data_IF_283789853238
#
_entry.id   IF_283789853238
#
_cell.length_a   1.000
_cell.length_b   1.000
_cell.length_c   1.000
_cell.angle_alpha   90.00
_cell.angle_beta   90.00
_cell.angle_gamma   90.00
#
_symmetry.space_group_name_H-M   'P 1'
#
loop_
_entity.id
_entity.type
_entity.pdbx_description
1 polymer ?
#
# COMPACT_ATOMS: atom_id res chain seq x y z
N UNK A 1 -12.02 15.61 -0.77
CA UNK A 1 -12.26 14.77 -1.45
C UNK A 1 -13.22 13.71 -0.23
N UNK A 2 -13.63 13.53 0.75
CA UNK A 2 -13.99 12.84 1.55
C UNK A 2 -14.98 13.52 2.22
N UNK A 3 -14.92 15.18 2.78
CA UNK A 3 -15.85 15.75 3.33
C UNK A 3 -16.64 16.30 2.64
N UNK A 4 -16.12 16.89 1.22
CA UNK A 4 -17.28 17.60 0.59
C UNK A 4 -17.99 16.89 -0.92
N UNK A 5 -16.98 16.02 -1.39
CA UNK A 5 -17.34 15.40 -2.45
C UNK A 5 -17.73 14.26 -1.79
N UNK A 6 -17.65 13.59 -0.72
CA UNK A 6 -18.54 12.45 0.39
C UNK A 6 -18.11 10.73 -1.07
N UNK A 7 -16.65 10.73 -1.54
CA UNK A 7 -16.60 9.86 -1.91
C UNK A 7 -16.76 8.31 -1.37
N UNK A 8 -17.08 7.31 -1.41
CA UNK A 8 -17.07 6.49 -0.89
C UNK A 8 -15.97 5.10 -1.22
N UNK A 9 -14.85 5.63 -1.72
CA UNK A 9 -14.05 4.79 -2.35
C UNK A 9 -12.68 5.62 -1.87
N UNK A 10 -11.14 5.68 -1.10
CA UNK A 10 -10.34 6.05 -1.41
C UNK A 10 -9.55 4.76 -2.00
N UNK A 11 -8.35 5.02 -3.24
CA UNK A 11 -6.96 3.99 -3.30
C UNK A 11 -5.61 4.48 -3.42
N UNK A 12 -5.17 3.95 -2.63
CA UNK A 12 -3.66 4.03 -2.60
C UNK A 12 -2.96 2.88 -3.21
N UNK A 13 -2.98 3.37 -4.49
CA UNK A 13 -2.10 2.57 -5.61
C UNK A 13 -0.32 2.75 -5.73
N UNK A 14 -0.05 1.68 -5.69
CA UNK A 14 1.62 1.49 -5.92
C UNK A 14 1.60 1.06 -7.59
N UNK A 15 3.00 1.07 -7.61
CA UNK A 15 3.41 -0.18 -9.34
C UNK A 15 4.54 -0.31 -8.79
N UNK A 16 4.72 -1.17 -10.04
CA UNK A 16 5.88 -1.91 -9.82
C UNK A 16 7.19 -1.55 -10.85
N UNK A 17 8.51 -1.55 -10.56
CA UNK A 17 9.76 -0.38 -11.18
C UNK A 17 9.76 0.98 -10.58
N UNK A 18 8.88 1.23 -9.61
CA UNK A 18 9.06 2.40 -9.35
C UNK A 18 10.73 2.83 -8.86
N UNK A 19 11.58 3.97 -9.60
CA UNK A 19 12.32 4.50 -9.31
C UNK A 19 12.61 5.25 -8.08
N UNK A 20 11.51 5.90 -7.17
CA UNK A 20 11.65 5.94 -5.71
C UNK A 20 11.91 4.76 -4.79
N UNK A 21 11.06 4.09 -4.87
CA UNK A 21 10.77 2.63 -4.11
C UNK A 21 12.65 2.25 -4.24
N UNK A 22 12.95 2.05 -5.79
CA UNK A 22 13.97 1.42 -6.13
C UNK A 22 15.75 2.44 -4.99
N UNK A 23 15.33 3.30 -5.16
CA UNK A 23 16.31 4.14 -4.53
C UNK A 23 16.18 4.71 -2.97
N UNK A 24 15.07 4.49 -2.54
CA UNK A 24 14.57 4.70 -0.80
C UNK A 24 15.92 3.20 -0.37
N UNK A 25 15.33 1.82 -1.35
CA UNK A 25 16.40 0.34 -1.39
C UNK A 25 17.60 0.24 -1.57
N UNK A 26 18.22 0.84 -2.51
CA UNK A 26 19.57 1.43 -2.97
C UNK A 26 20.20 2.26 -1.70
N UNK A 27 19.03 3.08 -0.70
CA UNK A 27 19.60 4.68 -0.40
C UNK A 27 20.11 5.23 -1.22
N UNK A 28 19.77 5.60 -2.61
CA UNK A 28 20.61 6.56 -3.28
C UNK A 28 20.46 7.90 -2.47
N UNK A 29 22.02 8.36 -2.80
CA UNK A 29 21.92 10.19 -2.46
C UNK A 29 21.08 11.30 -3.44
N UNK A 30 20.22 11.39 -3.67
CA UNK A 30 19.17 12.00 -4.64
C UNK A 30 19.00 13.68 -3.91
N UNK A 31 19.21 14.06 -2.92
CA UNK A 31 19.42 15.27 -2.43
C UNK A 31 18.07 15.39 -1.94
N UNK A 32 17.49 16.54 -1.75
CA UNK A 32 15.92 16.79 -1.31
C UNK A 32 14.80 16.05 -1.49
N UNK A 33 15.14 15.11 -2.41
CA UNK A 33 14.07 13.91 -2.79
C UNK A 33 14.22 12.75 -1.28
N UNK A 34 15.50 12.83 -0.53
CA UNK A 34 16.03 11.91 0.00
C UNK A 34 15.27 12.00 1.19
N UNK A 35 14.56 13.34 1.72
CA UNK A 35 14.14 13.46 3.07
C UNK A 35 12.74 12.78 3.24
N UNK A 36 11.95 13.06 1.40
CA UNK A 36 10.65 11.93 1.09
C UNK A 36 11.13 10.59 0.88
N UNK A 37 11.92 10.04 0.89
CA UNK A 37 12.08 9.34 0.40
C UNK A 37 12.18 8.15 1.49
N UNK A 38 12.96 8.62 2.75
CA UNK A 38 13.06 8.34 4.31
C UNK A 38 12.27 7.66 4.56
N UNK A 39 10.28 7.69 4.34
CA UNK A 39 9.37 7.42 4.78
C UNK A 39 9.44 5.85 4.34
N UNK A 40 9.74 6.24 3.07
CA UNK A 40 9.55 4.54 2.35
C UNK A 40 10.91 3.77 3.10
N UNK A 41 11.98 4.80 3.14
CA UNK A 41 13.23 3.77 4.24
C UNK A 41 12.46 2.77 5.66
N UNK A 42 11.71 3.98 6.16
CA UNK A 42 11.18 3.72 7.54
C UNK A 42 10.62 2.44 6.95
N UNK A 43 9.77 2.37 6.39
CA UNK A 43 8.76 0.44 5.53
C UNK A 43 9.88 -0.34 5.62
N UNK A 44 10.97 0.21 4.18
CA UNK A 44 12.05 -1.14 4.48
C UNK A 44 12.89 -1.97 5.75
N UNK A 45 12.83 -0.65 6.49
CA UNK A 45 13.86 -0.87 7.80
C UNK A 45 12.84 -1.62 8.79
N UNK A 46 11.07 -1.50 8.93
CA UNK A 46 10.48 -2.02 9.65
C UNK A 46 10.14 -3.50 8.75
N UNK A 47 10.39 -3.77 7.80
CA UNK A 47 10.10 -4.73 7.10
C UNK A 47 11.25 -5.65 6.72
N UNK A 48 12.33 -5.19 7.08
CA UNK A 48 13.98 -6.12 6.99
C UNK A 48 13.65 -7.20 6.30
N UNK A 49 13.43 -7.97 7.13
CA UNK A 49 13.53 -9.64 7.63
C UNK A 49 13.12 -10.69 6.69
N UNK A 50 11.81 -9.70 6.13
CA UNK A 50 10.84 -10.00 4.87
C UNK A 50 11.73 -9.82 3.62
N UNK A 51 12.23 -8.11 3.35
CA UNK A 51 13.05 -8.36 2.18
C UNK A 51 14.41 -9.30 2.25
N UNK A 52 15.13 -9.44 3.34
CA UNK A 52 16.36 -9.79 3.26
C UNK A 52 16.35 -11.15 2.93
N UNK A 53 15.05 -12.06 3.45
CA UNK A 53 14.82 -13.28 2.73
C UNK A 53 14.95 -13.64 1.08
N UNK A 54 14.95 -12.44 0.48
CA UNK A 54 14.09 -12.35 -1.08
C UNK A 54 15.60 -12.16 -1.67
N UNK A 55 15.85 -13.24 -3.05
CA UNK A 55 16.83 -13.84 -3.77
C UNK A 55 17.38 -12.87 -4.49
N UNK A 56 17.07 -11.69 -4.69
CA UNK A 56 17.31 -10.39 -5.49
C UNK A 56 16.86 -9.10 -5.27
N UNK A 57 17.84 -8.14 -5.75
CA UNK A 57 17.15 -6.62 -5.60
C UNK A 57 15.85 -6.31 -6.38
N UNK A 58 15.69 -6.67 -7.53
CA UNK A 58 14.15 -6.76 -8.02
C UNK A 58 13.31 -7.15 -7.05
N UNK A 59 13.15 -8.42 -6.98
CA UNK A 59 12.40 -8.83 -5.65
C UNK A 59 12.09 -8.06 -4.28
N UNK A 60 13.16 -7.55 -3.90
CA UNK A 60 13.03 -6.85 -2.77
C UNK A 60 12.11 -5.81 -3.38
N UNK A 61 12.63 -5.16 -4.21
CA UNK A 61 11.92 -3.80 -4.86
C UNK A 61 10.75 -3.93 -5.00
N UNK A 62 10.00 -4.90 -5.70
CA UNK A 62 8.88 -5.48 -6.30
C UNK A 62 7.73 -5.57 -4.73
N UNK A 63 8.75 -6.37 -3.69
CA UNK A 63 8.04 -6.63 -2.56
C UNK A 63 8.33 -5.09 -2.07
N UNK A 64 9.12 -4.14 -1.37
CA UNK A 64 8.84 -3.10 -0.99
C UNK A 64 7.78 -2.17 -1.94
N UNK A 65 7.23 -2.49 -3.39
CA UNK A 65 6.27 -1.73 -3.23
C UNK A 65 5.38 -1.67 -2.99
N UNK A 66 4.86 -3.22 -2.53
CA UNK A 66 3.71 -3.93 -1.74
C UNK A 66 3.47 -3.95 -0.60
N UNK A 67 4.38 -3.91 -0.24
CA UNK A 67 4.28 -3.01 1.24
C UNK A 67 4.37 -1.52 1.76
N UNK A 68 4.94 -0.80 1.21
CA UNK A 68 4.55 1.03 0.62
C UNK A 68 3.26 0.76 0.79
N UNK A 69 2.46 -0.17 -0.07
CA UNK A 69 1.40 0.37 -0.41
C UNK A 69 0.59 -0.20 0.75
N UNK A 70 0.54 -1.27 1.44
CA UNK A 70 0.27 -1.53 2.80
C UNK A 70 0.18 -0.47 3.76
N UNK A 71 1.27 -0.19 3.79
CA UNK A 71 1.61 1.00 5.17
C UNK A 71 0.82 2.31 4.86
N UNK A 72 0.70 2.66 3.27
CA UNK A 72 0.23 4.12 2.93
C UNK A 72 -1.42 3.52 3.11
N UNK A 73 -1.95 2.27 3.30
CA UNK A 73 -3.24 2.44 2.91
C UNK A 73 -3.76 2.42 5.02
N UNK A 74 -2.72 2.09 5.68
CA UNK A 74 -2.79 2.23 7.01
C UNK A 74 -2.77 3.24 7.77
N UNK A 75 -2.02 4.29 7.23
CA UNK A 75 -1.54 5.50 7.37
C UNK A 75 -2.92 6.24 6.98
N UNK A 76 -3.09 6.15 5.88
CA UNK A 76 -4.59 6.85 5.50
C UNK A 76 -5.70 6.60 6.58
N UNK A 77 -5.92 5.44 6.98
CA UNK A 77 -7.11 4.88 7.69
C UNK A 77 -6.63 5.68 8.75
N UNK A 78 -5.72 6.17 9.15
CA UNK A 78 -5.24 6.79 10.54
C UNK A 78 -5.35 8.05 10.77
N UNK A 79 -5.40 8.49 9.70
CA UNK A 79 -6.09 10.61 9.32
C UNK A 79 -7.31 10.26 10.39
N UNK A 80 -7.00 11.80 11.10
CA UNK A 80 -8.29 12.07 11.64
C UNK A 80 -9.93 12.34 10.73
N UNK A 81 -9.44 12.44 8.90
CA UNK A 81 -10.25 12.67 8.42
C UNK A 81 -10.77 11.20 8.10
N UNK A 82 -10.05 10.26 7.57
CA UNK A 82 -10.87 9.14 7.76
C UNK A 82 -11.87 8.17 8.89
N UNK A 83 -10.96 8.78 9.97
CA UNK A 83 -11.34 8.45 11.40
C UNK A 83 -12.79 9.02 11.45
N UNK A 84 -12.58 10.09 11.65
CA UNK A 84 -13.84 11.12 11.54
C UNK A 84 -15.19 10.61 10.89
N UNK A 85 -14.51 10.20 9.39
CA UNK A 85 -15.30 9.50 8.68
C UNK A 85 -16.64 8.30 8.68
N UNK A 86 -15.81 7.52 9.61
CA UNK A 86 -15.88 6.96 9.84
C UNK A 86 -16.96 6.84 11.31
N UNK A 87 -16.96 7.86 12.48
CA UNK A 87 -17.54 7.70 13.73
C UNK A 87 -18.90 8.45 13.09
N UNK A 88 -18.77 9.27 11.88
CA UNK A 88 -20.07 9.86 11.32
C UNK A 88 -21.22 8.93 10.92
N UNK A 89 -20.88 7.95 10.62
CA UNK A 89 -21.44 6.57 9.83
C UNK A 89 -21.76 7.10 7.99
N UNK A 90 -20.44 7.83 7.88
CA UNK A 90 -19.93 8.05 6.63
C UNK A 90 -19.26 6.83 5.75
N UNK A 91 -20.21 6.14 4.69
CA UNK A 91 -20.10 5.17 4.01
C UNK A 91 -18.44 5.56 3.22
N UNK A 92 -17.28 5.01 3.72
CA UNK A 92 -15.74 5.04 3.31
C UNK A 92 -15.29 4.11 3.34
N UNK A 93 -14.67 3.08 1.78
CA UNK A 93 -13.41 2.02 2.49
C UNK A 93 -12.53 2.71 1.63
N UNK A 94 -10.91 2.65 2.27
CA UNK A 94 -9.83 2.53 1.68
C UNK A 94 -8.84 1.24 1.39
N UNK A 95 -8.69 1.57 0.05
CA UNK A 95 -8.36 -0.16 -0.73
C UNK A 95 -6.87 0.20 -1.13
N UNK A 96 -5.84 -0.81 -1.18
CA UNK A 96 -4.31 -0.92 -1.62
C UNK A 96 -4.12 -1.80 -2.75
N UNK A 97 -4.00 -0.78 -4.02
CA UNK A 97 -3.76 -1.58 -5.39
C UNK A 97 -2.40 -1.71 -5.63
N UNK A 98 -1.75 -2.28 -6.49
CA UNK A 98 -0.78 -2.70 -7.23
C UNK A 98 -0.89 -3.08 -8.68
N UNK A 99 0.23 -2.24 -9.60
CA UNK A 99 -0.28 -2.48 -10.64
C UNK A 99 1.46 -2.54 -11.78
N UNK A 100 1.22 -3.11 -12.62
CA UNK A 100 2.73 -3.68 -13.35
C UNK A 100 2.76 -2.32 -14.49
N UNK A 101 4.20 -1.89 -14.74
CA UNK A 101 4.34 -1.45 -15.89
C UNK A 101 4.17 -1.74 -17.19
N UNK A 102 4.71 -3.03 -17.13
CA UNK A 102 4.90 -4.07 -18.09
C UNK A 102 3.43 -4.58 -18.72
N UNK A 103 2.09 -4.86 -17.75
CA UNK A 103 1.00 -5.48 -18.25
C UNK A 103 -0.07 -5.01 -18.10
N UNK A 104 0.17 -3.47 -17.39
CA UNK A 104 -1.17 -2.17 -17.18
C UNK A 104 -2.31 -2.78 -16.59
N UNK A 105 -1.82 -4.12 -15.24
CA UNK A 105 -2.66 -4.61 -14.97
C UNK A 105 -3.25 -4.40 -13.37
N UNK A 106 -3.78 -3.97 -12.77
CA UNK A 106 -4.52 -3.92 -11.55
C UNK A 106 -4.59 -4.99 -10.56
N UNK A 107 -3.60 -5.28 -9.55
CA UNK A 107 -3.57 -6.48 -8.52
C UNK A 107 -4.05 -5.71 -6.77
N UNK A 108 -5.21 -6.76 -6.43
CA UNK A 108 -5.55 -5.64 -4.93
C UNK A 108 -4.31 -7.02 -3.96
N UNK A 109 -4.17 -6.02 -3.11
CA UNK A 109 -3.40 -6.45 -2.05
C UNK A 109 -4.09 -6.70 -0.34
N UNK A 110 -5.16 -7.00 -1.20
CA UNK A 110 -6.05 -7.54 0.33
C UNK A 110 -6.30 -6.89 1.24
N UNK A 111 -5.88 -4.91 1.09
CA UNK A 111 -6.11 -4.18 2.47
C UNK A 111 -7.05 -3.24 1.95
N UNK A 112 -8.30 -3.70 1.81
CA UNK A 112 -9.90 -2.97 1.88
C UNK A 112 -10.12 -2.83 3.43
N UNK A 113 -10.50 -1.95 4.04
CA UNK A 113 -10.92 -1.19 5.47
C UNK A 113 -11.74 -0.36 5.06
N UNK A 114 -13.46 -1.10 5.52
CA UNK A 114 -14.03 0.21 5.89
C UNK A 114 -14.93 0.64 6.80
N UNK A 115 -13.77 0.22 7.77
CA UNK A 115 -14.24 0.49 9.70
C UNK A 115 -12.60 0.63 10.24
N UNK A 116 -12.75 1.11 11.37
CA UNK A 116 -10.86 1.39 12.31
C UNK A 116 -10.76 0.13 12.69
N UNK A 117 -12.12 -0.38 13.61
CA UNK A 117 -11.69 -1.74 14.38
C UNK A 117 -11.19 -2.98 13.35
N UNK A 118 -11.16 -2.76 12.08
CA UNK A 118 -10.51 -3.81 10.99
C UNK A 118 -9.59 -3.57 10.42
N UNK A 119 -8.70 -1.71 10.40
CA UNK A 119 -7.39 -1.58 10.18
C UNK A 119 -6.21 -2.46 10.73
N UNK A 120 -6.33 -2.99 11.62
CA UNK A 120 -5.10 -3.40 12.16
C UNK A 120 -5.09 -5.03 11.64
N UNK A 121 -5.95 -5.92 11.90
CA UNK A 121 -6.33 -7.30 11.25
C UNK A 121 -5.97 -7.46 9.96
N UNK A 122 -6.20 -6.62 8.73
CA UNK A 122 -6.65 -6.39 7.73
C UNK A 122 -5.08 -5.79 7.18
N UNK A 123 -4.20 -4.94 7.79
CA UNK A 123 -2.90 -4.60 7.96
C UNK A 123 -1.92 -6.22 8.23
N UNK A 124 -1.97 -6.47 9.50
CA UNK A 124 -1.48 -8.21 9.37
C UNK A 124 -1.87 -9.30 8.41
N UNK A 125 -2.78 -9.26 7.91
CA UNK A 125 -3.51 -10.13 6.81
C UNK A 125 -2.56 -10.10 5.55
N UNK A 126 -2.51 -8.92 5.41
CA UNK A 126 -1.95 -8.15 4.23
C UNK A 126 -0.35 -8.64 4.12
N UNK A 127 0.44 -8.17 5.56
CA UNK A 127 1.96 -8.38 5.60
C UNK A 127 2.05 -9.60 5.95
N UNK A 128 1.57 -10.74 6.48
CA UNK A 128 1.36 -12.24 6.47
C UNK A 128 1.17 -12.66 5.14
N UNK A 129 0.40 -12.68 4.09
CA UNK A 129 -0.02 -12.67 2.87
C UNK A 129 1.02 -12.37 2.24
N UNK A 130 1.91 -11.48 2.13
CA UNK A 130 3.16 -10.95 1.07
C UNK A 130 3.73 -12.02 1.96
N UNK A 131 4.22 -11.82 3.44
CA UNK A 131 4.97 -13.18 3.62
C UNK A 131 5.37 -14.57 3.30
N UNK A 132 4.41 -15.26 2.51
CA UNK A 132 3.66 -16.34 2.29
C UNK A 132 4.13 -16.04 0.95
N UNK A 133 4.37 -14.88 -0.05
CA UNK A 133 4.13 -14.75 -1.35
C UNK A 133 3.07 -15.37 -2.06
N UNK A 134 1.91 -15.13 -1.28
CA UNK A 134 0.34 -15.14 -1.72
C UNK A 134 0.17 -14.16 -3.59
N UNK A 135 0.04 -14.45 -4.28
CA UNK A 135 -0.02 -13.28 -5.50
C UNK A 135 -1.56 -12.48 -5.57
N UNK A 136 -1.01 -11.22 -5.41
CA UNK A 136 -1.77 -10.43 -5.27
C UNK A 136 -3.06 -10.59 -6.73
N UNK A 137 -4.25 -10.56 -5.66
CA UNK A 137 -5.46 -10.91 -6.77
C UNK A 137 -5.71 -9.83 -7.64
N UNK A 138 -5.80 -10.42 -9.41
CA UNK A 138 -6.12 -9.75 -10.04
C UNK A 138 -7.55 -8.82 -9.70
N UNK A 139 -7.79 -7.68 -9.81
CA UNK A 139 -9.01 -7.09 -9.57
C UNK A 139 -10.13 -7.27 -10.53
N UNK A 140 -11.11 -8.21 -10.13
CA UNK A 140 -12.08 -8.67 -10.87
C UNK A 140 -12.95 -7.51 -11.68
N UNK A 141 -13.10 -7.44 -12.59
CA UNK A 141 -14.22 -6.70 -13.45
C UNK A 141 -15.52 -6.34 -12.63
N UNK A 142 -16.06 -4.89 -12.06
CA UNK A 142 -16.94 -5.00 -10.97
C UNK A 142 -18.24 -5.26 -11.46
N UNK A 143 -18.83 -5.81 -10.98
CA UNK A 143 -20.44 -6.08 -10.79
C UNK A 143 -21.32 -5.41 -11.26
N UNK A 144 -21.80 -5.03 -12.24
CA UNK A 144 -22.76 -4.09 -12.74
C UNK A 144 -23.73 -3.66 -11.76
N UNK A 145 -23.62 -1.93 -11.32
CA UNK A 145 -24.60 -1.78 -10.58
C UNK A 145 -25.70 -1.42 -10.97
#
# INVERSE_FOLDING_TARGET
AVDVLRVRHVIVTGHYGCGGIRAALENARLGLVDNWLRHVQDVRERHEPLLAALPDTGARSNRLCELNVVEQVRHVCETSIVQDAWERKQSLAVHGLIYGLDDGRLRDLGTSVAAAEDVSRVYFEAVDGLANDRPARTTARPAPR
#
